data_IF_896368333452
#
_entry.id   IF_896368333452
#
_cell.length_a   1.000
_cell.length_b   1.000
_cell.length_c   1.000
_cell.angle_alpha   90.00
_cell.angle_beta   90.00
_cell.angle_gamma   90.00
#
_symmetry.space_group_name_H-M   'P 1'
#
loop_
_entity.id
_entity.type
_entity.pdbx_description
1 polymer ?
#
# COMPACT_ATOMS: atom_id res chain seq x y z
N UNK A 1 10.07 -5.65 -8.57
CA UNK A 1 11.67 -5.02 -8.40
C UNK A 1 12.65 -5.52 -7.80
N UNK A 2 12.12 -5.78 -6.59
CA UNK A 2 12.59 -6.38 -5.81
C UNK A 2 13.14 -7.83 -6.00
N UNK A 3 12.86 -9.03 -6.78
CA UNK A 3 12.90 -9.57 -6.97
C UNK A 3 14.09 -10.26 -8.58
N UNK A 4 13.71 -9.11 -9.05
CA UNK A 4 14.69 -9.20 -10.05
C UNK A 4 16.23 -8.51 -9.79
N UNK A 5 16.09 -7.33 -8.65
CA UNK A 5 17.26 -6.70 -7.81
C UNK A 5 18.08 -7.66 -7.04
N UNK A 6 17.54 -8.73 -6.29
CA UNK A 6 18.10 -9.84 -6.33
C UNK A 6 18.70 -10.76 -7.00
N UNK A 7 17.93 -10.96 -8.40
CA UNK A 7 18.93 -11.84 -9.08
C UNK A 7 20.10 -11.21 -9.67
N UNK A 8 20.07 -10.03 -9.87
CA UNK A 8 21.50 -8.57 -10.39
C UNK A 8 22.36 -9.14 -9.53
N UNK A 9 21.83 -8.72 -7.93
CA UNK A 9 22.70 -9.18 -7.38
C UNK A 9 23.80 -10.48 -6.65
N UNK A 10 22.63 -11.88 -6.82
CA UNK A 10 23.35 -12.71 -7.23
C UNK A 10 24.47 -13.22 -8.12
N UNK A 11 24.10 -12.32 -9.49
CA UNK A 11 24.58 -12.79 -10.65
C UNK A 11 26.27 -12.02 -9.67
N UNK A 12 25.93 -11.03 -9.55
CA UNK A 12 26.96 -9.87 -9.77
C UNK A 12 28.21 -10.57 -8.50
N UNK A 13 28.05 -11.10 -7.07
CA UNK A 13 28.80 -12.14 -6.56
C UNK A 13 28.88 -13.24 -7.31
N UNK A 14 28.16 -14.20 -7.65
CA UNK A 14 28.83 -14.89 -9.00
C UNK A 14 29.97 -14.67 -9.62
N UNK A 15 30.03 -13.15 -10.51
CA UNK A 15 30.87 -12.42 -11.26
C UNK A 15 32.20 -12.18 -9.74
N UNK A 16 31.95 -11.78 -9.44
CA UNK A 16 32.90 -11.43 -8.29
C UNK A 16 33.80 -12.37 -8.07
N UNK A 17 32.84 -13.48 -7.46
CA UNK A 17 33.62 -14.82 -7.23
C UNK A 17 34.43 -15.88 -7.74
N UNK A 18 34.02 -15.81 -9.26
CA UNK A 18 34.72 -16.39 -10.53
C UNK A 18 36.00 -15.46 -10.65
N UNK A 19 35.78 -13.96 -10.60
CA UNK A 19 37.21 -13.76 -11.18
C UNK A 19 38.24 -12.94 -9.67
N UNK A 20 37.56 -14.32 -8.83
CA UNK A 20 38.87 -13.69 -7.68
C UNK A 20 39.05 -12.59 -6.78
N UNK A 21 37.64 -11.51 -6.90
CA UNK A 21 38.06 -10.77 -5.79
C UNK A 21 38.04 -10.40 -4.25
N UNK A 22 39.05 -9.52 -4.03
CA UNK A 22 39.08 -9.65 -2.58
C UNK A 22 38.70 -8.42 -1.70
N UNK A 23 38.39 -8.59 -0.70
CA UNK A 23 37.39 -7.74 -0.02
C UNK A 23 36.61 -7.15 0.26
N UNK A 24 36.04 -8.16 -0.36
CA UNK A 24 34.37 -8.08 -0.03
C UNK A 24 33.70 -8.56 0.62
N UNK A 25 33.89 -9.37 1.45
CA UNK A 25 33.59 -10.03 2.77
C UNK A 25 32.34 -9.11 3.43
N UNK A 26 32.81 -8.07 3.58
CA UNK A 26 31.42 -7.08 4.77
C UNK A 26 29.93 -6.59 3.84
N UNK A 27 31.20 -6.62 2.39
CA UNK A 27 29.74 -6.14 1.46
C UNK A 27 28.57 -7.22 1.24
N UNK A 28 28.80 -8.62 0.93
CA UNK A 28 28.66 -9.78 0.45
C UNK A 28 27.66 -10.18 2.01
N UNK A 29 28.10 -10.44 3.27
CA UNK A 29 27.87 -10.00 4.31
C UNK A 29 26.53 -9.09 4.46
N UNK A 30 26.44 -7.81 3.85
CA UNK A 30 25.51 -6.84 4.55
C UNK A 30 24.19 -6.91 3.17
N UNK A 31 24.75 -7.43 2.08
CA UNK A 31 24.24 -7.66 1.16
C UNK A 31 22.80 -8.84 1.20
N UNK A 32 23.24 -10.06 1.97
CA UNK A 32 22.90 -11.19 2.30
C UNK A 32 21.65 -10.65 3.51
N UNK A 33 22.37 -10.37 4.25
CA UNK A 33 21.50 -9.69 5.82
C UNK A 33 19.96 -8.73 4.99
N UNK A 34 20.53 -7.78 4.96
CA UNK A 34 19.15 -6.68 4.06
C UNK A 34 18.67 -7.37 2.86
N UNK A 35 18.83 -8.60 2.33
CA UNK A 35 18.23 -9.15 1.43
C UNK A 35 17.22 -10.18 1.81
N UNK A 36 18.09 -10.73 3.09
CA UNK A 36 16.96 -11.73 4.56
C UNK A 36 15.74 -11.25 4.86
N UNK A 37 16.25 -10.18 5.51
CA UNK A 37 15.19 -8.74 6.17
C UNK A 37 14.44 -8.42 5.50
N UNK A 38 14.47 -7.85 4.33
CA UNK A 38 14.00 -7.40 2.96
C UNK A 38 12.40 -8.65 2.48
N UNK A 39 13.47 -9.79 2.55
CA UNK A 39 12.10 -10.89 2.32
C UNK A 39 11.67 -11.15 3.08
N UNK A 40 11.83 -11.18 4.16
CA UNK A 40 11.23 -11.24 6.20
C UNK A 40 9.84 -10.19 5.79
N UNK A 41 10.26 -8.58 5.83
CA UNK A 41 9.25 -7.68 6.03
C UNK A 41 9.46 -6.68 4.74
N UNK A 42 8.21 -6.09 4.24
CA UNK A 42 8.38 -5.02 3.94
C UNK A 42 8.82 -4.02 4.05
N UNK A 43 8.50 -3.50 5.04
CA UNK A 43 9.69 -2.58 5.98
C UNK A 43 11.10 -2.42 6.28
N UNK A 44 11.60 -3.33 5.48
CA UNK A 44 13.04 -3.60 5.07
C UNK A 44 13.68 -3.45 4.26
N UNK A 45 12.71 -3.15 3.04
CA UNK A 45 13.09 -2.89 1.56
C UNK A 45 14.14 -1.27 1.30
N UNK A 46 13.53 -0.43 2.27
CA UNK A 46 14.70 0.61 2.38
C UNK A 46 15.60 0.33 2.34
N UNK A 47 15.84 -0.31 3.77
CA UNK A 47 17.17 -0.44 4.36
C UNK A 47 18.39 -1.67 3.04
N UNK A 48 17.27 -2.45 2.49
CA UNK A 48 17.62 -3.21 1.35
C UNK A 48 18.07 -2.63 0.67
N UNK A 49 17.63 -1.67 0.05
CA UNK A 49 17.78 0.01 -1.34
C UNK A 49 19.12 0.52 -1.12
N UNK A 50 19.49 0.71 0.75
CA UNK A 50 20.52 1.52 0.54
C UNK A 50 21.72 0.87 0.85
N UNK A 51 21.39 -0.35 1.03
CA UNK A 51 22.64 -1.25 1.24
C UNK A 51 23.09 -1.90 -0.28
N UNK A 52 22.02 -2.02 -1.11
CA UNK A 52 22.35 -2.52 -2.02
C UNK A 52 22.98 -1.40 -3.16
N UNK A 53 23.02 -0.48 -3.20
CA UNK A 53 23.91 0.30 -4.30
C UNK A 53 24.93 0.56 -3.63
N UNK A 54 25.43 1.02 -2.71
CA UNK A 54 27.06 0.99 -2.48
C UNK A 54 27.93 -0.26 -2.74
N UNK A 55 27.22 -1.32 -2.21
CA UNK A 55 27.60 -2.82 -1.79
C UNK A 55 27.87 -3.52 -3.62
N UNK A 56 26.70 -2.94 -4.17
CA UNK A 56 26.97 -3.56 -5.54
C UNK A 56 27.83 -2.79 -6.63
N UNK A 57 27.93 -1.74 -6.68
CA UNK A 57 28.85 -0.44 -6.89
C UNK A 57 30.42 -1.05 -6.34
N UNK A 58 30.85 -1.63 -5.45
CA UNK A 58 32.12 -2.51 -4.77
C UNK A 58 32.20 -3.94 -5.51
N UNK A 59 31.73 -4.53 -5.56
CA UNK A 59 31.44 -5.42 -5.67
C UNK A 59 31.39 -5.28 -7.50
N UNK A 60 31.15 -4.60 -8.58
CA UNK A 60 31.35 -4.35 -9.88
C UNK A 60 32.25 -3.74 -10.22
N UNK A 61 32.99 -2.68 -8.97
CA UNK A 61 34.23 -2.25 -9.27
C UNK A 61 35.44 -3.39 -9.46
N UNK A 62 35.04 -4.22 -8.40
CA UNK A 62 35.94 -5.31 -7.63
C UNK A 62 36.52 -5.97 -9.29
N UNK A 63 35.83 -6.43 -10.06
CA UNK A 63 35.31 -7.41 -10.67
C UNK A 63 36.48 -6.89 -11.91
N UNK A 64 36.81 -5.56 -12.02
CA UNK A 64 37.16 -5.04 -13.35
C UNK A 64 36.60 -5.22 -14.80
N UNK A 65 35.21 -5.30 -14.84
CA UNK A 65 34.31 -5.48 -16.01
C UNK A 65 34.15 -4.32 -16.97
N UNK A 66 35.23 -3.11 -16.46
CA UNK A 66 34.44 -2.17 -16.93
C UNK A 66 35.78 -0.91 -16.75
N UNK A 67 37.05 -1.70 -17.39
CA UNK A 67 38.33 -1.09 -17.52
C UNK A 67 38.73 -0.17 -18.21
N UNK A 68 38.09 0.00 -19.82
CA UNK A 68 38.26 0.43 -20.88
C UNK A 68 37.66 1.99 -20.63
N UNK A 69 38.06 3.32 -20.92
CA UNK A 69 37.80 4.57 -20.86
C UNK A 69 36.50 4.60 -21.67
N UNK A 70 36.52 3.76 -22.73
CA UNK A 70 35.07 4.08 -23.53
C UNK A 70 33.66 3.74 -22.87
N UNK A 71 33.98 2.43 -22.06
CA UNK A 71 33.06 1.80 -21.55
C UNK A 71 32.40 2.42 -20.46
N UNK A 72 33.67 3.00 -19.59
CA UNK A 72 33.19 3.73 -18.58
C UNK A 72 32.32 5.24 -18.80
N UNK A 73 32.66 5.81 -19.93
CA UNK A 73 32.25 7.32 -19.94
C UNK A 73 30.65 6.52 -20.81
N UNK A 74 30.49 5.69 -21.88
CA UNK A 74 29.49 5.11 -22.05
C UNK A 74 28.67 4.58 -20.77
N UNK A 75 28.64 4.26 -19.77
CA UNK A 75 28.19 3.55 -18.46
C UNK A 75 28.45 5.15 -17.49
N UNK A 76 28.44 5.85 -17.63
CA UNK A 76 28.44 7.62 -16.53
C UNK A 76 27.30 8.44 -17.80
N UNK A 77 27.00 7.88 -18.95
CA UNK A 77 26.17 8.48 -19.94
C UNK A 77 24.80 7.78 -19.38
N UNK A 78 24.65 6.64 -19.22
CA UNK A 78 23.73 5.75 -19.33
C UNK A 78 23.46 5.50 -17.86
N UNK A 79 24.10 5.96 -16.98
CA UNK A 79 23.87 6.21 -15.48
C UNK A 79 23.09 7.60 -15.29
N UNK A 80 23.98 8.41 -16.38
CA UNK A 80 23.33 10.12 -16.12
C UNK A 80 21.92 10.24 -16.80
N UNK A 81 21.75 9.53 -17.98
CA UNK A 81 20.63 9.58 -18.53
C UNK A 81 19.57 8.95 -18.06
N UNK A 82 19.73 7.92 -17.37
CA UNK A 82 18.94 7.27 -16.47
C UNK A 82 18.47 7.89 -15.56
N UNK A 83 19.04 8.64 -14.54
CA UNK A 83 18.98 8.75 -13.77
C UNK A 83 18.21 10.58 -14.03
N UNK A 84 18.72 10.74 -14.88
CA UNK A 84 17.80 12.27 -15.40
C UNK A 84 16.35 12.13 -16.04
N UNK A 85 16.07 10.63 -16.59
CA UNK A 85 15.19 10.43 -17.26
C UNK A 85 13.92 10.14 -15.77
N UNK A 86 14.63 9.15 -14.90
CA UNK A 86 13.79 8.97 -13.97
C UNK A 86 13.68 10.29 -12.74
N UNK A 87 13.86 11.34 -12.33
CA UNK A 87 13.76 12.49 -11.97
C UNK A 87 12.74 13.33 -13.11
N UNK A 88 12.66 13.07 -14.45
CA UNK A 88 11.55 13.84 -15.18
C UNK A 88 10.21 13.08 -14.74
N UNK A 89 10.30 11.51 -14.83
CA UNK A 89 9.42 10.73 -15.18
C UNK A 89 8.73 10.97 -13.00
N UNK A 90 9.42 11.52 -12.44
CA UNK A 90 9.07 11.71 -11.13
C UNK A 90 8.66 13.32 -10.95
N UNK A 91 9.39 14.13 -11.54
CA UNK A 91 8.99 15.65 -11.58
C UNK A 91 8.15 15.88 -12.17
N UNK A 92 7.52 15.16 -13.46
CA UNK A 92 5.97 15.72 -13.82
C UNK A 92 5.11 14.85 -13.47
N UNK A 93 5.01 13.88 -12.37
CA UNK A 93 3.81 13.26 -12.12
C UNK A 93 3.42 12.10 -12.92
N UNK A 94 4.60 11.71 -14.10
CA UNK A 94 4.10 10.58 -15.22
C UNK A 94 4.59 9.60 -14.79
N UNK A 95 5.45 9.51 -13.64
CA UNK A 95 5.57 7.89 -12.64
C UNK A 95 4.44 7.69 -11.88
N UNK A 96 3.99 8.49 -11.30
CA UNK A 96 2.77 8.08 -10.23
C UNK A 96 1.20 7.84 -11.44
N UNK A 97 1.51 9.20 -12.55
CA UNK A 97 -0.12 8.22 -13.08
C UNK A 97 0.13 6.88 -14.05
N UNK A 98 1.50 6.51 -14.30
CA UNK A 98 1.72 5.28 -14.84
C UNK A 98 1.75 3.79 -14.28
N UNK A 99 1.53 4.20 -12.61
CA UNK A 99 1.71 3.46 -11.43
C UNK A 99 -0.35 3.81 -10.84
N UNK A 100 -1.25 4.65 -11.93
CA UNK A 100 -2.50 4.87 -11.71
C UNK A 100 -2.60 5.25 -9.52
N UNK A 101 -1.15 6.06 -8.80
CA UNK A 101 -1.13 6.45 -7.62
C UNK A 101 -1.86 7.73 -7.85
N UNK A 102 -2.39 7.90 -6.98
CA UNK A 102 -3.38 9.23 -6.78
C UNK A 102 -2.20 10.24 -5.87
N UNK A 103 -1.25 10.65 -5.74
CA UNK A 103 0.45 11.47 -5.75
C UNK A 103 0.63 11.73 -7.08
N UNK A 104 0.66 13.25 -6.22
CA UNK A 104 1.58 14.64 -7.24
C UNK A 104 2.76 14.68 -6.93
N UNK A 105 3.26 15.20 -8.12
CA UNK A 105 5.38 15.63 -7.37
C UNK A 105 4.95 17.20 -6.83
N UNK A 106 5.72 17.28 -5.48
CA UNK A 106 5.72 18.48 -5.06
C UNK A 106 5.36 18.38 -3.65
N UNK A 107 5.07 19.62 -3.07
CA UNK A 107 4.70 19.56 -1.62
C UNK A 107 3.20 19.31 -1.28
N UNK A 108 2.16 19.21 -2.44
CA UNK A 108 0.77 19.28 -1.77
C UNK A 108 0.42 18.02 -0.99
N UNK A 109 -0.21 18.16 0.13
CA UNK A 109 -0.76 17.35 0.87
C UNK A 109 -1.88 16.37 0.43
N UNK A 110 -1.83 15.44 0.14
CA UNK A 110 -2.72 14.25 -0.49
C UNK A 110 -3.73 14.28 0.40
N UNK A 111 -5.20 14.45 -0.01
CA UNK A 111 -6.61 15.13 0.52
C UNK A 111 -6.79 13.26 1.16
N UNK A 112 -6.59 12.29 1.17
CA UNK A 112 -6.72 11.13 1.01
C UNK A 112 -7.93 10.64 1.29
N UNK A 113 -8.56 9.93 2.31
CA UNK A 113 -9.60 9.80 2.99
C UNK A 113 -10.38 10.73 3.31
N UNK A 114 -9.87 12.30 3.19
CA UNK A 114 -10.54 13.39 3.90
C UNK A 114 -12.16 13.98 3.02
N UNK A 115 -12.54 13.64 1.74
CA UNK A 115 -13.59 13.60 1.03
C UNK A 115 -14.03 12.99 1.74
N UNK A 116 -13.95 11.72 1.45
CA UNK A 116 -15.36 10.76 2.12
C UNK A 116 -15.99 11.41 3.23
N UNK A 117 -14.47 11.43 4.55
CA UNK A 117 -15.10 12.18 5.94
C UNK A 117 -16.04 13.53 5.79
N UNK A 118 -15.83 14.53 4.50
CA UNK A 118 -16.51 15.35 4.40
C UNK A 118 -18.07 15.46 3.70
N UNK A 119 -18.14 14.10 3.10
CA UNK A 119 -19.29 13.57 2.51
C UNK A 119 -19.96 12.78 3.65
N UNK A 120 -19.28 12.42 4.93
CA UNK A 120 -19.96 11.56 6.45
C UNK A 120 -20.90 12.97 7.04
N UNK A 121 -19.78 14.18 7.14
CA UNK A 121 -20.59 15.16 7.87
C UNK A 121 -21.75 15.89 7.01
N UNK A 122 -21.32 16.27 6.10
CA UNK A 122 -22.41 17.06 5.08
C UNK A 122 -23.92 15.88 4.83
N UNK A 123 -23.53 15.17 5.14
CA UNK A 123 -24.89 14.04 5.15
C UNK A 123 -25.43 13.43 6.41
N UNK A 124 -24.48 13.95 7.62
CA UNK A 124 -25.15 13.41 8.90
C UNK A 124 -24.59 11.97 8.88
N UNK A 125 -24.02 10.83 8.44
CA UNK A 125 -24.20 9.75 8.39
C UNK A 125 -23.66 9.48 9.91
N UNK A 126 -24.13 8.37 10.50
CA UNK A 126 -24.13 8.30 11.99
C UNK A 126 -23.95 7.15 12.29
N UNK A 127 -23.38 6.32 13.44
CA UNK A 127 -23.60 4.72 13.45
C UNK A 127 -22.34 4.35 13.79
N UNK A 128 -22.34 2.51 14.25
CA UNK A 128 -21.22 2.16 14.33
C UNK A 128 -20.45 2.13 12.35
N UNK A 129 -19.40 2.45 12.49
CA UNK A 129 -18.75 2.01 11.08
C UNK A 129 -17.88 0.50 11.21
N UNK A 130 -18.07 -0.06 9.91
CA UNK A 130 -16.80 -0.97 9.28
C UNK A 130 -15.97 -0.22 8.85
N UNK A 131 -14.58 0.04 9.13
CA UNK A 131 -13.88 0.32 8.32
C UNK A 131 -12.48 -0.59 8.27
N UNK A 132 -11.44 -0.67 7.19
CA UNK A 132 -10.16 -1.55 7.36
C UNK A 132 -8.91 -1.01 7.91
N UNK A 133 -8.13 -1.11 8.13
CA UNK A 133 -7.02 -0.82 8.98
C UNK A 133 -6.25 0.41 8.22
N UNK A 134 -6.57 0.43 7.02
CA UNK A 134 -5.29 1.65 6.17
C UNK A 134 -6.50 2.89 6.83
N UNK A 135 -7.34 3.06 7.18
CA UNK A 135 -8.20 4.14 7.42
C UNK A 135 -8.36 4.24 8.68
N UNK A 136 -8.90 3.45 9.60
CA UNK A 136 -9.02 3.70 11.13
C UNK A 136 -8.26 4.78 12.11
N UNK A 137 -7.10 4.67 11.97
CA UNK A 137 -6.48 6.18 12.66
C UNK A 137 -6.48 7.37 11.71
N UNK A 138 -7.03 7.48 10.77
CA UNK A 138 -7.14 8.85 10.34
C UNK A 138 -8.94 8.84 10.32
N UNK A 139 -9.72 7.94 10.74
CA UNK A 139 -11.02 8.10 11.06
C UNK A 139 -10.70 8.57 12.46
N UNK A 140 -10.21 8.62 13.06
CA UNK A 140 -10.11 8.29 14.92
C UNK A 140 -9.77 10.01 14.64
N UNK A 141 -8.59 10.58 13.62
CA UNK A 141 -7.97 12.03 13.82
C UNK A 141 -8.78 12.89 13.65
N UNK A 142 -9.59 11.97 12.82
CA UNK A 142 -10.95 13.61 12.43
C UNK A 142 -12.46 13.44 12.87
N UNK A 143 -12.61 12.04 13.91
CA UNK A 143 -14.05 11.71 13.99
C UNK A 143 -14.28 11.76 15.25
N UNK A 144 -13.05 11.27 16.82
CA UNK A 144 -12.95 10.85 17.46
C UNK A 144 -13.34 12.56 18.50
N UNK A 145 -14.49 12.34 19.57
CA UNK A 145 -14.80 10.60 20.81
C UNK A 145 -15.83 10.18 19.55
N UNK A 146 -16.63 11.33 18.94
CA UNK A 146 -18.37 10.54 18.38
C UNK A 146 -18.09 9.34 17.76
N UNK A 147 -17.43 9.16 17.07
CA UNK A 147 -17.43 8.06 16.19
C UNK A 147 -15.95 6.83 16.36
N UNK A 148 -16.78 5.81 17.02
CA UNK A 148 -15.62 4.61 17.07
C UNK A 148 -15.41 4.11 15.36
N UNK A 149 -14.04 3.57 15.67
CA UNK A 149 -13.50 2.42 14.85
C UNK A 149 -13.53 1.19 14.77
N UNK A 150 -13.69 0.33 13.91
CA UNK A 150 -14.23 -1.08 14.23
C UNK A 150 -12.32 -1.69 14.12
N UNK A 151 -11.43 -0.72 13.53
CA UNK A 151 -10.30 -1.20 14.11
C UNK A 151 -9.22 -0.41 13.09
N UNK A 152 -8.09 0.19 13.37
CA UNK A 152 -6.88 0.99 13.12
C UNK A 152 -5.71 0.26 13.11
N UNK A 153 -4.79 1.40 12.69
CA UNK A 153 -3.13 1.11 12.46
C UNK A 153 -2.45 1.07 13.42
N UNK A 154 -3.08 0.21 14.52
CA UNK A 154 -2.13 0.01 15.67
C UNK A 154 -2.08 -1.78 15.97
N UNK A 155 -1.83 -2.71 15.40
CA UNK A 155 -1.85 -3.76 15.66
C UNK A 155 -1.75 -4.84 17.17
N UNK A 156 -0.83 -4.10 17.95
CA UNK A 156 -0.22 -4.08 18.82
C UNK A 156 -1.67 -3.92 20.30
N UNK A 157 -2.78 -3.43 20.01
CA UNK A 157 -3.89 -2.75 19.89
C UNK A 157 -5.05 -3.84 20.51
N UNK A 158 -4.78 -4.43 19.12
CA UNK A 158 -5.54 -5.67 18.74
C UNK A 158 -5.66 -6.96 19.32
N UNK A 159 -5.65 -8.28 19.39
CA UNK A 159 -5.61 -9.72 19.59
C UNK A 159 -5.43 -10.30 18.62
N UNK A 160 -4.54 -11.32 17.74
CA UNK A 160 -4.37 -12.08 17.10
C UNK A 160 -5.93 -13.03 16.66
N UNK A 161 -6.26 -13.12 17.73
CA UNK A 161 -7.77 -13.75 17.78
C UNK A 161 -8.86 -13.14 16.96
N UNK A 162 -8.42 -11.69 16.99
CA UNK A 162 -9.76 -10.60 16.77
C UNK A 162 -9.61 -10.16 15.34
N UNK A 163 -8.40 -10.36 14.80
CA UNK A 163 -8.00 -10.65 13.26
C UNK A 163 -8.47 -11.54 12.45
N UNK A 164 -8.24 -13.15 13.21
CA UNK A 164 -8.56 -14.21 12.70
C UNK A 164 -9.67 -15.01 12.87
N UNK A 165 -10.67 -14.54 13.87
CA UNK A 165 -11.78 -15.24 13.85
C UNK A 165 -12.85 -14.17 13.43
N UNK A 166 -12.39 -12.76 13.35
CA UNK A 166 -13.50 -11.18 13.46
C UNK A 166 -12.86 -11.11 12.36
N UNK A 167 -12.68 -9.80 12.51
CA UNK A 167 -12.27 -8.65 11.15
C UNK A 167 -11.92 -9.35 9.48
N UNK A 168 -10.85 -10.65 9.68
CA UNK A 168 -10.64 -11.10 8.17
C UNK A 168 -12.05 -12.03 7.54
N UNK A 169 -12.64 -12.90 9.00
CA UNK A 169 -13.18 -13.44 8.21
C UNK A 169 -15.02 -12.44 7.84
N UNK A 170 -14.94 -11.71 8.00
CA UNK A 170 -16.38 -10.71 7.99
C UNK A 170 -15.90 -9.88 6.55
N UNK A 171 -14.78 -9.75 5.78
CA UNK A 171 -14.35 -9.66 4.70
C UNK A 171 -14.02 -10.98 3.49
N UNK A 172 -13.78 -11.90 4.57
CA UNK A 172 -13.84 -13.31 3.37
C UNK A 172 -14.82 -13.98 3.48
N UNK A 173 -16.01 -14.17 3.73
CA UNK A 173 -17.85 -14.51 3.70
C UNK A 173 -18.99 -14.17 4.11
N UNK A 174 -19.68 -13.71 2.97
CA UNK A 174 -20.63 -13.17 2.95
C UNK A 174 -21.42 -13.17 4.30
N UNK A 175 -21.49 -14.60 4.65
CA UNK A 175 -22.25 -15.20 5.52
C UNK A 175 -22.18 -14.83 6.95
N UNK A 176 -20.77 -14.56 7.34
CA UNK A 176 -19.85 -14.14 8.75
C UNK A 176 -20.08 -12.30 8.71
N UNK A 177 -20.23 -11.57 7.66
CA UNK A 177 -20.35 -10.47 7.31
C UNK A 177 -21.97 -10.41 8.07
N UNK A 178 -22.98 -10.67 7.39
CA UNK A 178 -24.69 -10.50 7.42
C UNK A 178 -24.85 -10.91 8.88
N UNK A 179 -24.24 -12.36 9.55
CA UNK A 179 -24.08 -12.29 10.80
C UNK A 179 -23.92 -10.79 11.85
N UNK A 180 -22.02 -10.85 11.81
CA UNK A 180 -21.57 -9.69 12.66
C UNK A 180 -21.77 -8.37 12.30
N UNK A 181 -21.84 -8.27 10.91
CA UNK A 181 -22.85 -6.48 10.49
C UNK A 181 -23.65 -6.21 11.36
N UNK A 182 -24.54 -7.44 11.52
CA UNK A 182 -25.88 -6.99 12.70
C UNK A 182 -25.65 -7.41 13.99
N UNK A 183 -24.59 -8.12 14.07
CA UNK A 183 -24.12 -8.15 15.89
C UNK A 183 -23.71 -7.00 16.43
N UNK A 184 -22.48 -6.48 15.55
CA UNK A 184 -21.77 -4.91 15.66
C UNK A 184 -22.53 -3.94 15.56
N UNK A 185 -24.23 -3.96 15.15
CA UNK A 185 -25.10 -2.97 14.24
C UNK A 185 -24.39 -1.67 13.74
N UNK A 186 -23.50 -2.44 12.55
CA UNK A 186 -23.04 -1.66 11.51
C UNK A 186 -24.07 -1.17 10.64
N UNK A 187 -23.66 0.72 10.69
CA UNK A 187 -24.33 1.62 9.73
C UNK A 187 -23.91 1.48 8.40
N UNK A 188 -22.72 1.80 8.83
CA UNK A 188 -21.78 2.50 7.04
C UNK A 188 -20.56 1.63 7.17
N UNK A 189 -19.99 1.06 6.05
CA UNK A 189 -18.91 1.10 5.62
C UNK A 189 -17.77 2.25 5.35
N UNK A 190 -16.46 2.26 5.70
CA UNK A 190 -15.85 3.16 5.37
C UNK A 190 -14.96 3.01 4.92
N UNK A 191 -14.21 2.67 3.90
CA UNK A 191 -13.45 1.18 3.15
C UNK A 191 -12.49 2.10 1.85
N UNK A 192 -10.86 1.86 2.66
CA UNK A 192 -10.15 1.91 1.78
C UNK A 192 -10.01 1.38 0.36
N UNK A 193 -10.24 1.65 -0.80
CA UNK A 193 -10.39 0.45 -1.63
C UNK A 193 -9.23 0.20 -2.38
N UNK A 194 -7.99 0.81 -1.90
CA UNK A 194 -6.81 0.55 -2.01
C UNK A 194 -5.62 -0.41 -1.12
N UNK A 195 -6.73 -1.13 -0.69
CA UNK A 195 -6.02 -2.14 0.28
C UNK A 195 -5.91 -3.31 -0.43
N UNK A 196 -4.39 -3.81 -0.49
CA UNK A 196 -3.79 -5.03 -1.59
C UNK A 196 -4.14 -6.13 -0.62
N UNK A 197 -5.02 -6.09 0.22
CA UNK A 197 -4.77 -7.81 0.96
C UNK A 197 -6.05 -8.59 0.18
N UNK A 198 -5.81 -9.81 0.33
CA UNK A 198 -6.98 -10.71 -0.29
C UNK A 198 -8.15 -10.59 -0.10
N UNK A 199 -8.44 -10.63 1.36
CA UNK A 199 -9.19 -10.18 2.14
C UNK A 199 -9.79 -9.18 1.78
N UNK A 200 -9.26 -8.08 1.71
CA UNK A 200 -9.76 -7.01 1.50
C UNK A 200 -10.38 -6.51 -0.04
N UNK A 201 -9.79 -7.26 -0.92
CA UNK A 201 -10.16 -7.15 -2.36
C UNK A 201 -11.51 -7.91 -2.84
N UNK A 202 -11.55 -9.40 -1.84
CA UNK A 202 -12.45 -10.23 -2.09
C UNK A 202 -13.97 -9.31 -0.98
N UNK A 203 -13.97 -8.63 -0.05
CA UNK A 203 -15.05 -8.17 0.41
C UNK A 203 -15.61 -6.73 -0.26
N UNK A 204 -14.58 -6.09 -1.25
CA UNK A 204 -15.48 -5.02 -2.07
C UNK A 204 -16.14 -5.68 -2.94
N UNK A 205 -15.73 -6.78 -3.80
CA UNK A 205 -16.12 -7.27 -4.98
C UNK A 205 -17.73 -8.05 -4.02
N UNK A 206 -17.65 -8.71 -3.12
CA UNK A 206 -19.33 -8.97 -2.34
C UNK A 206 -19.79 -8.31 -2.02
N UNK A 207 -19.27 -7.12 -1.00
CA UNK A 207 -20.22 -6.29 -0.69
C UNK A 207 -20.81 -5.18 -2.03
N UNK A 208 -20.06 -4.66 -3.19
CA UNK A 208 -19.80 -4.39 -4.02
C UNK A 208 -21.38 -4.72 -4.76
N UNK A 209 -22.12 -6.36 -4.93
CA UNK A 209 -23.21 -6.89 -5.51
C UNK A 209 -23.98 -6.82 -4.30
N UNK A 210 -24.47 -6.53 -2.92
CA UNK A 210 -24.89 -6.62 -1.95
C UNK A 210 -25.92 -5.95 -1.56
N UNK A 211 -26.91 -5.88 -2.12
CA UNK A 211 -28.03 -5.16 -2.46
C UNK A 211 -28.38 -4.04 -1.26
N UNK A 212 -28.26 -4.63 0.07
CA UNK A 212 -28.54 -4.02 1.46
C UNK A 212 -27.53 -2.49 1.61
N UNK A 213 -26.41 -2.82 1.08
CA UNK A 213 -25.53 -2.11 1.76
C UNK A 213 -24.99 -1.25 0.04
N UNK A 214 -26.09 -0.62 -0.88
CA UNK A 214 -25.60 0.60 -2.04
C UNK A 214 -24.37 1.40 -1.71
N UNK A 215 -23.83 1.70 -2.85
CA UNK A 215 -22.67 2.29 -2.48
C UNK A 215 -23.00 3.35 -3.02
N UNK A 216 -22.73 4.37 -1.70
CA UNK A 216 -23.49 6.02 -2.42
C UNK A 216 -21.83 6.85 -1.94
N UNK A 217 -20.77 6.63 -2.42
CA UNK A 217 -19.84 7.62 -2.70
C UNK A 217 -18.75 6.68 -2.65
N UNK A 218 -17.93 7.01 -3.52
CA UNK A 218 -16.47 6.40 -3.87
C UNK A 218 -15.48 7.83 -4.67
N UNK A 219 -14.37 7.71 -4.55
CA UNK A 219 -13.75 8.55 -4.82
C UNK A 219 -11.89 7.88 -4.98
N UNK A 220 -10.95 8.39 -5.36
CA UNK A 220 -9.59 7.67 -5.34
C UNK A 220 -8.97 7.34 -4.05
N UNK A 221 -9.46 7.55 -3.35
CA UNK A 221 -9.04 6.68 -1.87
C UNK A 221 -10.12 5.68 -1.21
N UNK A 222 -11.50 6.04 -0.87
CA UNK A 222 -12.37 5.36 -0.19
C UNK A 222 -13.39 5.24 -0.97
N UNK A 223 -14.01 4.01 -0.58
CA UNK A 223 -15.50 3.43 -0.94
C UNK A 223 -16.26 3.79 0.28
N UNK A 224 -18.05 4.32 0.67
CA UNK A 224 -18.40 4.30 1.39
C UNK A 224 -20.10 3.08 1.13
N UNK A 225 -20.27 2.55 1.66
CA UNK A 225 -21.56 1.82 1.74
C UNK A 225 -22.32 2.33 2.80
N UNK A 226 -23.96 1.90 2.63
CA UNK A 226 -24.74 2.93 3.61
C UNK A 226 -25.50 1.17 3.51
N UNK A 227 -25.91 0.71 5.00
CA UNK A 227 -27.23 -0.16 5.44
C UNK A 227 -28.40 0.28 4.79
N UNK A 228 -29.16 -0.48 4.16
CA UNK A 228 -30.30 -0.17 3.72
C UNK A 228 -31.34 -0.16 5.27
N UNK A 229 -31.42 1.02 5.39
CA UNK A 229 -32.68 1.31 6.70
C UNK A 229 -33.43 2.52 6.06
N UNK A 230 -34.32 2.41 7.25
CA UNK A 230 -35.52 3.80 6.43
C UNK A 230 -34.97 4.87 6.74
N UNK A 231 -33.68 4.80 7.81
CA UNK A 231 -33.38 6.52 8.15
C UNK A 231 -32.16 6.52 6.79
N UNK A 232 -31.98 6.07 6.16
CA UNK A 232 -30.80 6.06 5.42
C UNK A 232 -31.32 5.88 3.82
N UNK A 233 -32.49 5.62 3.71
CA UNK A 233 -33.11 5.78 2.30
C UNK A 233 -33.22 6.95 1.47
N UNK A 234 -33.53 7.89 1.95
CA UNK A 234 -33.20 9.38 1.14
C UNK A 234 -31.80 9.63 0.62
N UNK A 235 -31.10 8.79 1.69
CA UNK A 235 -29.12 9.22 1.37
C UNK A 235 -29.20 7.97 -0.16
N UNK A 236 -29.49 7.17 0.49
CA UNK A 236 -29.28 5.83 -0.56
C UNK A 236 -29.88 6.55 -2.31
N UNK A 237 -31.21 6.62 -1.68
CA UNK A 237 -31.43 7.14 -3.67
C UNK A 237 -31.12 8.41 -4.24
N UNK A 238 -30.89 9.45 -3.16
CA UNK A 238 -29.86 10.48 -3.79
C UNK A 238 -28.29 9.73 -4.60
N UNK A 239 -27.77 9.29 -4.03
CA UNK A 239 -26.37 8.54 -4.25
C UNK A 239 -25.99 7.47 -4.95
N UNK A 240 -26.58 6.41 -4.48
CA UNK A 240 -26.53 5.12 -5.44
C UNK A 240 -26.40 5.45 -6.62
N UNK A 241 -25.14 5.27 -7.11
CA UNK A 241 -24.33 5.21 -8.45
C UNK A 241 -24.61 3.54 -9.16
N UNK A 242 -25.49 2.50 -8.84
CA UNK A 242 -25.95 1.25 -9.48
C UNK A 242 -26.90 2.14 -10.14
N UNK A 243 -27.61 2.87 -10.91
CA UNK A 243 -28.47 2.97 -12.16
C UNK A 243 -27.52 3.41 -13.34
#
# INVERSE_FOLDING_TARGET
IFQISLVILAISILVALSRKAKGLTLEILILITFSILGIKMIRNFGLYSLALIPSLALVLKSTAIFENLKQKAVLKAVAVTSALILIGLAGTGHYWSLRQANKNFGLTIPIGAGAGVVFLENNQIEGNVFNNFDVGSFLIWKRYPEHKVFVDGRPEAYSVNFFEKIYKPMQEDPKIWDKLSEEYDINYIFFAHTDITPWAQKFLIDISKNKNWPLVYLDNSVAIFLKKTPGNQDLIDRYNTAN
#
